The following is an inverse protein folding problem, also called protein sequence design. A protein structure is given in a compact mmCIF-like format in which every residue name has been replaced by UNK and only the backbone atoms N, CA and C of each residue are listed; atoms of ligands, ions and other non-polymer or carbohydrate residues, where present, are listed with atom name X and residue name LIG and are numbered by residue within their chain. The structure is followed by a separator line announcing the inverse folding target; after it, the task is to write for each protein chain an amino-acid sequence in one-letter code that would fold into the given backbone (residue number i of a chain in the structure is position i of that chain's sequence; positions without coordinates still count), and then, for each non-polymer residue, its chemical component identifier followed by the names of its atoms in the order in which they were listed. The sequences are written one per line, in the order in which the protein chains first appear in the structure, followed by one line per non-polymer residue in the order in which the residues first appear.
data_IF_256753707492
#
_entry.id   IF_256753707492
#
_cell.length_a   1.000
_cell.length_b   1.000
_cell.length_c   1.000
_cell.angle_alpha   90.00
_cell.angle_beta   90.00
_cell.angle_gamma   90.00
#
_symmetry.space_group_name_H-M   'P 1'
#
loop_
_entity.id
_entity.type
_entity.pdbx_description
1 polymer ?
#
# COMPACT_ATOMS: atom_id res chain seq x y z
N UNK A 1 9.70 -16.24 22.63
CA UNK A 1 9.22 -15.16 21.44
C UNK A 1 10.08 -13.83 20.87
N UNK A 2 10.65 -13.18 21.29
CA UNK A 2 11.66 -11.98 20.81
C UNK A 2 13.10 -12.55 20.20
N UNK A 3 13.48 -13.84 21.19
CA UNK A 3 14.67 -14.81 20.55
C UNK A 3 14.36 -15.45 19.05
N UNK A 4 13.24 -15.72 18.64
CA UNK A 4 12.59 -16.61 17.41
C UNK A 4 12.76 -15.14 16.32
N UNK A 5 12.25 -14.37 16.84
CA UNK A 5 11.85 -13.17 16.21
C UNK A 5 13.45 -12.64 15.44
N UNK A 6 13.98 -12.00 16.21
CA UNK A 6 15.71 -11.83 16.36
C UNK A 6 16.31 -12.86 15.21
N UNK A 7 16.12 -14.25 15.20
CA UNK A 7 16.70 -15.28 14.44
C UNK A 7 15.86 -15.31 12.89
N UNK A 8 14.54 -14.63 13.40
CA UNK A 8 13.82 -14.63 12.04
C UNK A 8 14.71 -13.95 10.57
N UNK A 9 14.51 -12.46 11.45
CA UNK A 9 15.01 -11.23 10.89
C UNK A 9 16.47 -11.72 10.25
N UNK A 10 17.29 -12.18 11.47
CA UNK A 10 18.73 -12.35 10.56
C UNK A 10 18.63 -13.34 9.86
N UNK A 11 17.96 -14.11 9.54
CA UNK A 11 17.56 -15.48 8.49
C UNK A 11 17.52 -14.09 7.13
N UNK A 12 16.09 -13.30 7.02
CA UNK A 12 15.92 -12.55 6.17
C UNK A 12 16.93 -12.13 5.43
N UNK A 13 17.75 -10.95 6.49
CA UNK A 13 18.49 -9.95 6.13
C UNK A 13 19.49 -10.96 5.52
N UNK A 14 20.11 -12.62 6.15
CA UNK A 14 21.16 -12.44 5.41
C UNK A 14 20.66 -13.49 3.94
N UNK A 15 19.61 -13.46 4.05
CA UNK A 15 18.91 -14.23 2.61
C UNK A 15 18.57 -13.26 1.62
N UNK A 16 18.55 -12.27 1.78
CA UNK A 16 18.57 -10.78 0.93
C UNK A 16 19.36 -10.39 0.72
N UNK A 17 21.11 -10.82 1.46
CA UNK A 17 22.13 -9.75 1.38
C UNK A 17 22.80 -11.04 -0.15
N UNK A 18 22.43 -12.58 0.42
CA UNK A 18 23.21 -13.12 -0.53
C UNK A 18 22.74 -12.81 -2.23
N UNK A 19 21.49 -12.94 -2.51
CA UNK A 19 20.28 -12.43 -3.55
C UNK A 19 21.28 -11.52 -4.30
N UNK A 20 21.22 -10.06 -3.37
CA UNK A 20 22.18 -9.44 -3.69
C UNK A 20 23.37 -9.01 -4.67
N UNK A 21 24.48 -9.74 -3.55
CA UNK A 21 25.95 -10.10 -4.06
C UNK A 21 25.88 -11.17 -4.87
N UNK A 22 24.70 -12.06 -5.10
CA UNK A 22 24.72 -12.76 -6.67
C UNK A 22 24.00 -11.94 -7.80
N UNK A 23 22.97 -10.91 -8.01
CA UNK A 23 22.94 -9.96 -8.69
C UNK A 23 24.03 -9.26 -9.41
N UNK A 24 25.03 -8.59 -8.28
CA UNK A 24 25.76 -8.04 -8.53
C UNK A 24 27.26 -9.27 -8.69
N UNK A 25 27.39 -10.07 -8.65
CA UNK A 25 28.30 -10.57 -9.19
C UNK A 25 27.82 -11.32 -10.66
N UNK A 26 26.60 -11.67 -11.21
CA UNK A 26 26.18 -11.83 -12.21
C UNK A 26 26.15 -10.14 -13.38
N UNK A 27 26.24 -9.21 -12.69
CA UNK A 27 26.39 -8.13 -13.23
C UNK A 27 27.93 -7.76 -13.47
N UNK A 28 28.66 -7.64 -12.92
CA UNK A 28 30.04 -7.63 -12.88
C UNK A 28 30.70 -9.03 -13.82
N UNK A 29 30.24 -9.93 -13.87
CA UNK A 29 30.29 -11.11 -14.70
C UNK A 29 30.04 -11.17 -16.15
N UNK A 30 28.65 -10.51 -16.38
CA UNK A 30 28.30 -10.09 -17.65
C UNK A 30 28.57 -9.06 -18.09
N UNK A 31 29.18 -7.87 -17.18
CA UNK A 31 29.81 -6.37 -17.71
C UNK A 31 31.14 -6.92 -18.50
N UNK A 32 31.78 -7.67 -17.97
CA UNK A 32 33.11 -8.17 -18.14
C UNK A 32 32.64 -8.90 -19.65
N UNK A 33 32.39 -9.73 -19.62
CA UNK A 33 32.82 -10.47 -21.23
C UNK A 33 31.73 -9.57 -21.81
N UNK A 34 30.30 -8.74 -22.00
CA UNK A 34 30.08 -8.18 -22.80
C UNK A 34 30.53 -7.38 -23.41
N UNK A 35 32.07 -6.39 -22.42
CA UNK A 35 32.93 -5.46 -23.07
C UNK A 35 33.91 -6.61 -24.00
N UNK A 36 34.53 -7.55 -23.35
CA UNK A 36 35.67 -8.53 -24.15
C UNK A 36 34.72 -8.62 -25.55
N UNK A 37 34.18 -9.31 -25.38
CA UNK A 37 33.11 -10.02 -26.58
C UNK A 37 32.51 -8.31 -27.55
N UNK A 38 32.57 -7.48 -27.23
CA UNK A 38 32.12 -5.99 -27.70
C UNK A 38 30.55 -6.15 -28.24
N UNK A 39 29.58 -7.19 -26.93
CA UNK A 39 28.29 -7.31 -27.46
C UNK A 39 27.18 -6.51 -26.53
N UNK A 40 26.94 -5.30 -27.08
CA UNK A 40 26.10 -4.70 -26.69
C UNK A 40 24.71 -4.75 -25.87
N UNK A 41 24.12 -6.03 -26.65
CA UNK A 41 22.98 -6.83 -25.87
C UNK A 41 23.94 -7.55 -24.63
N UNK A 42 24.80 -8.53 -24.32
CA UNK A 42 25.24 -8.78 -22.96
C UNK A 42 25.35 -7.59 -21.64
N UNK A 43 25.99 -6.36 -22.42
CA UNK A 43 26.30 -5.23 -21.54
C UNK A 43 24.84 -4.69 -21.04
N UNK A 44 23.53 -4.70 -22.28
CA UNK A 44 22.60 -4.39 -21.57
C UNK A 44 22.12 -5.13 -20.32
N UNK A 45 22.13 -6.07 -20.65
CA UNK A 45 21.81 -7.63 -19.45
C UNK A 45 22.63 -7.73 -18.26
N UNK A 46 23.82 -7.10 -18.34
CA UNK A 46 24.52 -6.54 -16.81
C UNK A 46 24.10 -5.41 -16.63
N UNK A 47 23.79 -4.30 -17.14
CA UNK A 47 22.71 -3.23 -16.64
C UNK A 47 21.95 -3.35 -15.70
N UNK A 48 20.88 -4.24 -16.27
CA UNK A 48 19.49 -5.07 -15.75
C UNK A 48 19.97 -5.91 -14.39
N UNK A 49 21.24 -6.78 -14.20
CA UNK A 49 21.47 -6.74 -13.02
C UNK A 49 22.11 -5.63 -11.68
N UNK A 50 22.84 -4.80 -12.28
CA UNK A 50 23.01 -3.65 -11.49
C UNK A 50 21.38 -2.66 -11.17
N UNK A 51 20.71 -2.91 -12.28
CA UNK A 51 19.25 -2.30 -11.23
C UNK A 51 18.45 -3.21 -10.73
N UNK A 52 19.22 -4.74 -10.35
CA UNK A 52 17.99 -5.44 -9.39
C UNK A 52 19.19 -5.26 -8.22
N UNK A 53 20.26 -5.09 -8.35
CA UNK A 53 21.01 -5.14 -7.43
C UNK A 53 20.91 -3.51 -6.33
N UNK A 54 21.00 -2.56 -7.15
CA UNK A 54 20.76 -1.50 -6.65
C UNK A 54 19.21 -0.98 -5.92
N UNK A 55 18.10 -1.77 -6.58
CA UNK A 55 17.64 -1.87 -6.00
C UNK A 55 17.06 -2.45 -4.89
N UNK A 56 17.77 -3.66 -4.82
CA UNK A 56 18.06 -4.25 -3.24
C UNK A 56 18.44 -3.64 -2.57
N UNK A 57 19.83 -2.83 -2.98
CA UNK A 57 20.53 -1.94 -1.92
C UNK A 57 19.40 -0.40 -1.38
N UNK A 58 18.70 -0.44 -2.28
CA UNK A 58 17.93 0.25 -1.84
C UNK A 58 16.94 0.28 -0.93
N UNK A 59 16.40 -0.82 -1.01
CA UNK A 59 15.80 -1.99 -0.21
C UNK A 59 16.11 -1.73 0.93
N UNK A 60 17.31 -2.29 1.06
CA UNK A 60 18.01 -3.08 2.53
C UNK A 60 17.86 -1.25 3.58
N UNK A 61 18.75 -0.71 2.38
CA UNK A 61 19.03 0.98 3.03
C UNK A 61 17.75 1.86 3.38
N UNK A 62 16.75 1.33 2.74
CA UNK A 62 15.48 2.47 2.92
C UNK A 62 14.74 1.69 3.85
N UNK A 63 14.97 0.22 4.31
CA UNK A 63 14.08 -0.32 5.24
C UNK A 63 14.75 0.33 6.58
N UNK A 64 16.11 -0.21 6.98
CA UNK A 64 16.92 0.79 7.82
C UNK A 64 16.45 2.00 8.43
N UNK A 65 16.84 2.48 7.17
CA UNK A 65 16.11 4.26 7.46
C UNK A 65 15.03 4.57 7.71
N UNK A 66 13.69 3.64 7.22
CA UNK A 66 12.51 3.57 7.27
C UNK A 66 11.89 3.08 9.38
N UNK A 67 13.53 2.31 9.66
CA UNK A 67 13.27 1.78 11.15
C UNK A 67 13.80 2.80 12.12
N UNK A 68 14.09 3.78 11.79
CA UNK A 68 14.81 4.90 12.64
C UNK A 68 13.80 5.12 13.47
N UNK A 69 14.04 5.07 14.94
CA UNK A 69 13.65 5.69 16.19
C UNK A 69 12.82 7.28 15.55
N UNK A 70 11.79 7.80 15.79
CA UNK A 70 11.08 9.23 15.93
C UNK A 70 12.15 10.11 16.65
N UNK A 71 12.41 11.21 16.03
CA UNK A 71 12.84 12.60 16.74
C UNK A 71 12.38 13.73 16.93
N UNK A 72 12.76 14.93 17.16
CA UNK A 72 12.36 15.92 17.14
C UNK A 72 12.13 16.76 15.55
N UNK A 73 12.69 16.12 14.72
CA UNK A 73 12.72 17.06 13.67
C UNK A 73 11.18 15.93 12.93
N UNK A 74 11.60 14.44 13.32
CA UNK A 74 10.14 13.43 12.39
C UNK A 74 9.85 12.97 13.71
N UNK A 75 8.55 13.22 14.49
CA UNK A 75 8.30 12.84 15.37
C UNK A 75 7.09 11.68 15.64
N UNK A 76 6.77 11.38 14.20
CA UNK A 76 6.07 10.23 13.58
C UNK A 76 7.19 9.05 13.27
N UNK A 77 8.75 9.44 13.08
CA UNK A 77 9.11 8.29 12.45
C UNK A 77 9.17 8.62 11.42
N UNK A 78 10.26 7.46 10.45
CA UNK A 78 11.00 8.00 9.24
C UNK A 78 10.28 6.86 8.40
N UNK A 79 9.42 6.08 8.71
CA UNK A 79 9.00 4.51 8.01
C UNK A 79 8.30 5.23 6.71
N UNK A 80 7.89 6.30 6.20
CA UNK A 80 7.55 6.55 4.94
C UNK A 80 8.86 6.40 3.85
N UNK A 81 10.10 6.67 4.50
CA UNK A 81 11.01 6.46 3.52
C UNK A 81 11.38 5.10 3.14
N UNK A 82 10.24 4.08 3.29
CA UNK A 82 10.18 3.15 2.60
C UNK A 82 9.52 2.75 1.43
N UNK A 83 8.50 3.93 1.26
CA UNK A 83 7.59 4.29 0.12
C UNK A 83 8.65 5.19 -0.45
N UNK A 84 9.05 5.84 -0.15
CA UNK A 84 10.30 6.34 -0.83
C UNK A 84 11.51 5.53 -1.91
N UNK A 85 11.99 4.96 -0.68
CA UNK A 85 12.99 4.05 -1.89
C UNK A 85 11.88 3.02 -2.95
N UNK A 86 10.94 2.58 -2.64
CA UNK A 86 9.75 1.80 -3.83
C UNK A 86 9.70 2.52 -4.61
N UNK A 87 9.02 3.94 -4.66
CA UNK A 87 9.49 5.29 -5.73
C UNK A 87 10.65 4.91 -6.74
N UNK A 88 11.76 5.32 -6.09
CA UNK A 88 12.78 5.20 -6.71
C UNK A 88 12.89 3.99 -7.58
N UNK A 89 12.82 2.99 -6.73
CA UNK A 89 13.41 1.76 -7.57
C UNK A 89 12.37 1.91 -8.72
N UNK A 90 11.11 1.77 -8.87
CA UNK A 90 9.78 1.88 -9.49
C UNK A 90 10.12 2.76 -11.21
N UNK A 91 11.13 4.13 -10.82
CA UNK A 91 11.42 5.17 -12.13
C UNK A 91 12.73 4.32 -12.45
N UNK A 92 13.62 3.19 -11.84
CA UNK A 92 14.56 2.61 -12.22
C UNK A 92 13.99 2.34 -13.17
N UNK A 93 13.09 0.90 -12.73
CA UNK A 93 12.92 -0.14 -13.45
C UNK A 93 12.04 0.23 -14.69
N UNK A 94 10.95 1.35 -14.83
CA UNK A 94 10.77 2.15 -15.72
C UNK A 94 11.62 2.93 -16.74
N UNK A 95 12.71 3.67 -16.14
CA UNK A 95 14.02 3.89 -17.09
C UNK A 95 14.36 2.02 -17.59
N UNK A 96 15.09 1.77 -17.24
CA UNK A 96 15.36 0.04 -17.55
C UNK A 96 14.21 -0.25 -18.97
N UNK A 97 12.84 -0.58 -18.62
CA UNK A 97 12.16 -0.28 -19.19
C UNK A 97 11.72 0.13 -20.69
N UNK A 98 11.20 0.95 -20.56
CA UNK A 98 11.51 2.00 -21.40
C UNK A 98 13.11 1.58 -22.73
N UNK A 99 13.75 1.71 -21.94
CA UNK A 99 15.04 2.00 -22.69
C UNK A 99 15.35 0.43 -23.35
N UNK A 100 15.03 -0.36 -23.16
CA UNK A 100 14.74 -1.68 -23.61
C UNK A 100 13.78 -1.98 -24.46
N UNK A 101 12.88 -1.63 -24.34
CA UNK A 101 11.71 -1.14 -26.03
C UNK A 101 12.29 -0.15 -26.54
N UNK A 102 13.23 0.73 -26.32
CA UNK A 102 13.78 1.77 -27.61
C UNK A 102 14.17 0.95 -28.06
N UNK A 103 15.20 -0.03 -27.65
CA UNK A 103 16.19 -0.59 -28.45
C UNK A 103 15.75 -1.94 -29.19
N UNK A 104 14.45 -2.43 -28.39
CA UNK A 104 14.12 -3.63 -29.31
C UNK A 104 13.90 -2.92 -30.06
N UNK A 105 12.74 -2.06 -30.59
CA UNK A 105 11.79 -1.73 -31.57
C UNK A 105 13.12 -0.89 -32.74
N UNK A 106 13.99 -0.24 -32.28
CA UNK A 106 15.22 -0.01 -33.33
C UNK A 106 15.66 -1.68 -33.84
N UNK A 107 16.08 -2.47 -33.27
CA UNK A 107 16.49 -3.43 -33.96
C UNK A 107 14.98 -4.58 -34.53
N UNK A 108 13.70 -4.33 -34.39
CA UNK A 108 13.07 -4.80 -35.34
C UNK A 108 12.96 -3.90 -36.35
N UNK A 109 12.81 -2.15 -36.21
CA UNK A 109 13.28 -1.48 -37.97
C UNK A 109 14.61 -1.91 -39.10
N UNK A 110 15.67 -1.70 -37.89
CA UNK A 110 16.89 -1.95 -38.59
C UNK A 110 17.43 -3.52 -38.35
N UNK A 111 16.91 -4.67 -38.62
CA UNK A 111 17.43 -5.94 -38.20
C UNK A 111 19.17 -5.95 -38.41
N UNK A 112 20.18 -5.94 -37.66
CA UNK A 112 21.61 -6.25 -37.60
C UNK A 112 21.10 -7.96 -37.17
N UNK A 113 22.30 -8.74 -37.61
CA UNK A 113 22.52 -10.30 -37.97
C UNK A 113 23.00 -10.16 -36.02
N UNK A 114 22.22 -10.54 -35.36
CA UNK A 114 22.64 -11.28 -34.16
C UNK A 114 24.43 -11.63 -33.95
N UNK A 115 24.42 -11.52 -33.10
CA UNK A 115 26.12 -12.25 -33.12
C UNK A 115 25.64 -12.93 -31.87
N UNK A 116 25.34 -14.31 -32.04
CA UNK A 116 25.27 -15.67 -31.53
C UNK A 116 26.23 -16.62 -30.96
N UNK A 117 27.42 -15.78 -30.62
CA UNK A 117 29.18 -16.20 -29.95
C UNK A 117 28.58 -17.60 -28.69
N UNK A 118 29.51 -18.81 -29.24
CA UNK A 118 29.27 -19.68 -28.30
C UNK A 118 29.32 -19.53 -26.74
N UNK A 119 30.32 -18.18 -26.89
CA UNK A 119 30.48 -17.70 -25.61
C UNK A 119 29.05 -16.80 -24.86
N UNK A 120 28.85 -16.05 -25.26
CA UNK A 120 27.29 -15.51 -25.31
C UNK A 120 26.59 -16.60 -24.38
N UNK A 121 26.08 -17.74 -25.73
CA UNK A 121 24.78 -18.34 -25.03
C UNK A 121 25.57 -19.20 -23.64
N UNK A 122 26.51 -19.38 -23.78
CA UNK A 122 26.94 -20.60 -22.43
C UNK A 122 26.60 -19.29 -21.61
N UNK A 123 27.28 -18.04 -21.41
CA UNK A 123 27.02 -17.46 -20.02
C UNK A 123 25.79 -16.85 -19.69
N UNK A 124 24.60 -16.93 -20.96
CA UNK A 124 23.14 -16.50 -20.95
C UNK A 124 22.61 -18.13 -19.83
N UNK A 125 22.93 -18.75 -20.41
CA UNK A 125 22.87 -20.41 -19.60
C UNK A 125 23.11 -20.29 -18.33
N UNK A 126 24.34 -20.03 -18.24
CA UNK A 126 24.68 -19.92 -16.24
C UNK A 126 24.15 -19.36 -15.86
N UNK A 127 24.13 -17.74 -16.36
CA UNK A 127 22.78 -16.17 -15.54
C UNK A 127 21.32 -16.97 -15.31
N UNK A 128 20.94 -18.03 -16.51
CA UNK A 128 19.34 -18.78 -16.56
C UNK A 128 19.93 -19.59 -15.06
N UNK A 129 20.62 -20.49 -15.06
CA UNK A 129 20.78 -21.34 -14.32
C UNK A 129 20.97 -20.62 -12.56
N UNK A 130 22.24 -19.60 -12.57
CA UNK A 130 22.42 -19.35 -11.08
C UNK A 130 20.85 -18.58 -10.83
N UNK A 131 20.41 -17.88 -11.82
CA UNK A 131 18.87 -16.89 -11.21
C UNK A 131 18.11 -18.20 -10.99
N UNK A 132 17.78 -19.50 -11.67
CA UNK A 132 16.98 -20.50 -10.92
C UNK A 132 17.13 -21.01 -9.69
N UNK A 133 18.43 -21.65 -9.29
CA UNK A 133 19.08 -21.89 -8.07
C UNK A 133 18.73 -20.85 -6.79
N UNK A 134 18.96 -19.71 -7.12
CA UNK A 134 18.68 -18.24 -6.46
C UNK A 134 17.45 -18.50 -6.10
N UNK A 135 16.67 -18.30 -6.87
CA UNK A 135 15.01 -18.34 -6.87
C UNK A 135 14.47 -19.33 -6.33
N UNK A 136 14.70 -20.53 -6.40
CA UNK A 136 14.39 -21.49 -5.31
C UNK A 136 14.75 -21.99 -4.05
N UNK A 137 16.13 -20.92 -3.71
CA UNK A 137 16.93 -20.77 -2.38
C UNK A 137 15.89 -19.70 -1.58
N UNK A 138 16.00 -18.47 -2.36
CA UNK A 138 15.25 -17.47 -1.55
C UNK A 138 13.93 -17.89 -1.20
N UNK A 139 12.75 -18.17 -2.74
CA UNK A 139 11.71 -18.64 -1.97
C UNK A 139 11.50 -19.93 -0.88
N UNK A 140 12.14 -20.85 -1.17
CA UNK A 140 12.65 -21.73 0.11
C UNK A 140 12.65 -20.93 1.21
N UNK A 141 13.72 -20.30 1.51
CA UNK A 141 13.83 -19.73 2.67
C UNK A 141 12.62 -18.71 3.49
N UNK A 142 12.09 -18.10 2.48
CA UNK A 142 11.04 -17.18 2.64
C UNK A 142 9.65 -17.76 2.86
N UNK A 143 9.85 -18.87 2.78
CA UNK A 143 8.33 -20.11 2.82
C UNK A 143 8.83 -20.71 4.44
N UNK A 144 10.14 -20.89 4.88
CA UNK A 144 10.14 -21.38 5.94
C UNK A 144 10.46 -20.56 7.31
N UNK A 145 10.45 -19.17 6.44
CA UNK A 145 10.48 -17.57 7.79
C UNK A 145 8.82 -17.23 7.65
N UNK A 146 8.03 -17.77 7.01
CA UNK A 146 7.00 -17.07 6.78
C UNK A 146 7.25 -15.16 6.32
N UNK A 147 7.98 -15.39 5.03
CA UNK A 147 8.61 -13.73 4.54
C UNK A 147 8.23 -13.87 3.10
N UNK A 148 6.36 -13.02 3.10
CA UNK A 148 6.41 -12.44 1.97
C UNK A 148 7.70 -11.89 1.02
N UNK A 149 8.33 -11.11 1.70
CA UNK A 149 9.34 -10.33 1.16
C UNK A 149 10.29 -11.14 -0.16
N UNK A 150 10.56 -12.82 1.01
CA UNK A 150 11.25 -13.40 0.11
C UNK A 150 10.44 -14.28 -0.92
N UNK A 151 9.23 -14.35 -0.48
CA UNK A 151 8.73 -15.49 -1.37
C UNK A 151 8.70 -14.97 -2.89
N UNK A 152 8.16 -13.77 -2.69
CA UNK A 152 8.24 -12.82 -3.72
C UNK A 152 9.91 -12.32 -4.88
N UNK A 153 10.85 -12.33 -4.10
CA UNK A 153 11.84 -11.95 -4.33
C UNK A 153 12.49 -13.04 -5.00
N UNK A 154 12.02 -14.23 -4.57
CA UNK A 154 12.73 -15.67 -5.06
C UNK A 154 11.79 -16.17 -6.27
N UNK A 155 10.34 -15.17 -6.54
CA UNK A 155 9.26 -15.31 -7.55
C UNK A 155 10.34 -14.80 -8.95
N UNK A 156 10.90 -13.58 -8.65
CA UNK A 156 11.35 -12.06 -9.21
C UNK A 156 12.22 -12.89 -9.52
N UNK A 157 12.77 -13.56 -9.58
CA UNK A 157 14.53 -14.38 -9.57
C UNK A 157 14.02 -15.47 -10.52
N UNK A 158 13.10 -16.20 -10.23
CA UNK A 158 12.71 -17.04 -10.76
C UNK A 158 11.94 -16.45 -12.60
N UNK A 159 10.84 -15.64 -12.58
CA UNK A 159 10.75 -14.41 -13.94
C UNK A 159 12.23 -14.41 -14.66
N UNK A 160 12.79 -13.79 -13.97
CA UNK A 160 14.14 -13.43 -14.25
C UNK A 160 14.84 -14.93 -15.34
N UNK A 161 14.94 -15.70 -15.10
CA UNK A 161 15.08 -17.21 -15.25
C UNK A 161 14.66 -17.13 -16.45
N UNK A 162 13.49 -17.10 -16.28
CA UNK A 162 12.25 -17.70 -17.81
C UNK A 162 12.34 -16.75 -18.86
N UNK A 163 12.40 -15.68 -18.52
CA UNK A 163 13.16 -14.39 -19.24
C UNK A 163 14.30 -14.35 -20.21
N UNK A 164 15.10 -14.89 -19.23
CA UNK A 164 16.68 -15.00 -20.14
C UNK A 164 16.36 -16.25 -20.23
N UNK A 165 15.74 -17.44 -20.13
CA UNK A 165 16.03 -18.87 -20.98
C UNK A 165 14.96 -18.78 -22.01
N UNK A 166 14.10 -17.68 -22.08
CA UNK A 166 13.74 -17.43 -23.42
C UNK A 166 14.26 -16.47 -24.80
N UNK A 167 14.98 -16.39 -24.02
CA UNK A 167 16.24 -15.77 -25.29
C UNK A 167 17.20 -16.47 -25.83
N UNK A 168 17.64 -17.51 -24.93
CA UNK A 168 18.27 -18.73 -25.25
C UNK A 168 17.32 -19.28 -26.30
N UNK A 169 16.34 -19.40 -26.25
CA UNK A 169 15.65 -20.08 -27.34
C UNK A 169 15.06 -19.86 -28.34
N UNK A 170 14.95 -18.04 -28.02
CA UNK A 170 15.13 -17.56 -29.55
C UNK A 170 16.71 -17.54 -30.17
N UNK A 171 17.66 -17.63 -29.57
CA UNK A 171 18.64 -17.99 -30.15
C UNK A 171 19.34 -19.19 -30.95
N UNK A 172 18.36 -20.25 -30.53
CA UNK A 172 18.71 -21.81 -30.68
C UNK A 172 17.48 -21.95 -32.49
N UNK A 173 16.17 -20.62 -32.37
CA UNK A 173 15.54 -20.85 -33.07
C UNK A 173 16.06 -20.00 -34.02
N UNK A 174 16.36 -18.86 -34.17
CA UNK A 174 17.93 -18.26 -35.32
C UNK A 174 18.95 -19.28 -35.67
N UNK A 175 19.39 -19.79 -35.09
CA UNK A 175 20.67 -21.01 -35.10
C UNK A 175 19.95 -21.69 -36.11
N UNK A 176 18.72 -21.94 -35.98
CA UNK A 176 17.98 -23.50 -36.48
C UNK A 176 17.88 -23.01 -37.91
N UNK A 177 16.88 -22.28 -37.86
CA UNK A 177 15.92 -21.36 -38.78
C UNK A 177 15.90 -20.35 -39.17
N UNK A 178 16.95 -19.57 -39.03
CA UNK A 178 17.81 -18.30 -39.59
C UNK A 178 16.46 -17.09 -39.37
N UNK A 179 15.48 -17.03 -38.32
CA UNK A 179 14.36 -16.66 -37.86
C UNK A 179 14.80 -15.45 -36.36
N UNK A 180 15.01 -14.16 -36.78
CA UNK A 180 14.99 -13.38 -35.70
C UNK A 180 13.86 -13.29 -34.97
N UNK A 181 13.43 -14.18 -34.15
CA UNK A 181 12.97 -13.35 -33.08
C UNK A 181 13.00 -12.85 -31.35
N UNK A 182 14.49 -12.53 -31.67
CA UNK A 182 15.02 -11.98 -30.04
C UNK A 182 14.65 -10.49 -29.88
N UNK A 183 14.58 -9.24 -31.03
CA UNK A 183 13.88 -8.40 -30.66
C UNK A 183 12.35 -7.80 -30.17
N UNK A 184 11.62 -9.05 -31.19
CA UNK A 184 9.87 -8.81 -30.89
C UNK A 184 9.97 -9.45 -29.60
N UNK A 185 10.37 -10.48 -29.02
CA UNK A 185 10.59 -10.98 -27.70
C UNK A 185 10.74 -9.66 -26.47
N UNK A 186 12.10 -8.95 -26.44
CA UNK A 186 12.64 -8.05 -25.99
C UNK A 186 11.78 -7.19 -26.07
N UNK A 187 10.99 -6.47 -26.98
CA UNK A 187 9.63 -5.77 -26.95
C UNK A 187 8.95 -6.20 -26.19
N UNK A 188 8.47 -7.49 -25.94
CA UNK A 188 7.17 -8.30 -25.46
C UNK A 188 7.43 -7.68 -23.84
N UNK A 189 8.38 -8.36 -23.64
CA UNK A 189 9.47 -8.08 -22.52
C UNK A 189 9.63 -6.58 -21.96
N UNK A 190 9.97 -6.05 -22.75
CA UNK A 190 9.81 -4.59 -22.03
C UNK A 190 8.59 -3.89 -21.85
N UNK A 191 7.45 -3.87 -22.66
CA UNK A 191 5.91 -3.47 -22.15
C UNK A 191 5.74 -4.68 -20.87
N UNK A 192 6.23 -5.36 -20.57
CA UNK A 192 5.82 -5.87 -19.19
C UNK A 192 6.37 -5.11 -18.05
N UNK A 193 7.28 -4.92 -18.38
CA UNK A 193 8.28 -4.40 -17.30
C UNK A 193 7.98 -2.95 -17.21
N UNK A 194 7.24 -1.93 -18.34
CA UNK A 194 7.06 -0.92 -17.99
C UNK A 194 5.86 -0.93 -17.34
N UNK A 195 4.55 -2.01 -17.64
CA UNK A 195 3.53 -1.78 -16.64
C UNK A 195 3.84 -2.18 -15.23
N UNK A 196 4.76 -3.07 -15.14
CA UNK A 196 5.02 -3.63 -13.39
C UNK A 196 6.12 -2.46 -12.79
N UNK A 197 6.20 -1.22 -13.41
CA UNK A 197 6.91 -0.28 -13.05
C UNK A 197 5.98 0.98 -12.77
N UNK A 198 4.97 0.82 -13.68
CA UNK A 198 3.72 2.00 -13.44
C UNK A 198 2.59 1.43 -12.62
N UNK A 199 3.08 0.12 -12.68
CA UNK A 199 1.70 -0.70 -11.03
C UNK A 199 2.25 -0.04 -9.78
N UNK A 200 3.25 -0.67 -9.27
CA UNK A 200 4.42 0.34 -8.67
C UNK A 200 4.43 1.38 -8.58
N UNK A 201 4.95 2.22 -9.07
CA UNK A 201 4.84 3.71 -9.17
C UNK A 201 3.17 3.94 -8.30
N UNK A 202 2.45 3.63 -9.31
CA UNK A 202 0.95 3.85 -8.88
C UNK A 202 0.62 3.70 -7.60
N UNK A 203 0.92 2.66 -7.12
CA UNK A 203 0.45 2.06 -5.70
C UNK A 203 1.40 2.76 -4.95
N UNK A 204 2.81 2.78 -5.04
CA UNK A 204 3.01 3.55 -4.19
C UNK A 204 2.91 5.05 -3.71
N UNK A 205 2.47 6.06 -5.04
CA UNK A 205 1.78 7.19 -5.26
C UNK A 205 0.58 7.07 -4.05
N UNK A 206 -0.18 6.28 -4.69
CA UNK A 206 -1.71 6.15 -3.50
C UNK A 206 -1.01 5.87 -2.05
N UNK A 207 0.02 5.17 -1.54
CA UNK A 207 0.08 5.29 0.02
C UNK A 207 0.23 6.10 0.04
N UNK A 208 1.46 7.14 -0.51
CA UNK A 208 1.53 7.98 -0.02
C UNK A 208 0.89 9.53 -0.02
N UNK A 209 -0.47 9.50 -0.79
CA UNK A 209 -1.51 10.66 -0.82
C UNK A 209 -2.51 9.85 -0.18
N UNK A 210 -2.11 8.76 1.32
CA UNK A 210 -3.71 8.64 1.90
C UNK A 210 -4.54 7.79 1.63
N UNK A 211 -3.86 6.38 0.68
CA UNK A 211 -5.15 5.12 -0.03
C UNK A 211 -6.31 4.99 1.12
N UNK A 212 -7.24 4.54 1.04
CA UNK A 212 -7.81 3.89 2.07
C UNK A 212 -7.41 2.80 2.19
N UNK A 213 -8.17 2.85 4.40
CA UNK A 213 -7.31 1.49 4.65
C UNK A 213 -7.83 0.55 4.66
N UNK A 214 -7.57 -0.47 4.76
CA UNK A 214 -8.04 -1.60 4.97
C UNK A 214 -9.31 -1.92 5.65
N UNK A 215 -10.18 -1.92 5.01
CA UNK A 215 -11.53 -2.44 5.71
C UNK A 215 -11.76 -2.79 6.60
N UNK A 216 -10.74 -4.46 6.69
CA UNK A 216 -11.32 -5.61 7.58
C UNK A 216 -10.36 -4.95 9.00
N UNK A 217 -9.60 -3.91 8.84
CA UNK A 217 -8.57 -3.19 10.04
C UNK A 217 -9.24 -2.27 10.58
N UNK A 218 -10.18 -1.37 9.78
CA UNK A 218 -10.87 -0.44 10.04
C UNK A 218 -12.45 -0.96 10.88
N UNK A 219 -12.93 -2.02 10.46
CA UNK A 219 -14.12 -2.50 11.05
C UNK A 219 -13.95 -3.42 12.31
N UNK A 220 -12.67 -4.01 12.32
CA UNK A 220 -11.66 -4.73 13.34
C UNK A 220 -12.08 -3.51 14.85
N UNK A 221 -10.92 -2.15 14.62
CA UNK A 221 -11.34 -1.26 15.23
C UNK A 221 -12.10 -0.53 15.67
N UNK A 222 -13.55 -0.49 15.07
CA UNK A 222 -14.42 0.00 15.22
C UNK A 222 -15.58 -0.89 16.85
N UNK A 223 -15.12 -2.09 15.89
CA UNK A 223 -15.39 -3.48 16.69
C UNK A 223 -14.84 -3.54 18.10
N UNK A 224 -13.77 -3.66 18.62
CA UNK A 224 -12.93 -3.41 19.60
C UNK A 224 -12.98 -2.07 20.34
N UNK A 225 -13.44 -0.83 19.51
CA UNK A 225 -14.30 0.53 20.03
C UNK A 225 -15.60 0.25 20.90
N UNK A 226 -16.61 -0.60 20.27
CA UNK A 226 -18.25 -0.34 20.59
C UNK A 226 -18.02 -2.04 21.52
N UNK A 227 -17.27 -2.21 21.87
CA UNK A 227 -16.94 -3.56 22.88
C UNK A 227 -16.95 -2.81 24.14
N UNK A 228 -16.74 -1.36 24.15
CA UNK A 228 -16.33 -0.95 25.63
C UNK A 228 -17.83 -0.56 25.96
N UNK A 229 -18.49 -1.23 27.61
CA UNK A 229 -19.68 -0.31 27.69
C UNK A 229 -20.00 0.77 27.81
N UNK A 230 -21.37 1.49 27.24
CA UNK A 230 -22.20 2.50 27.17
C UNK A 230 -21.17 3.41 25.99
N UNK A 231 -20.36 3.08 25.27
CA UNK A 231 -19.74 3.04 23.87
C UNK A 231 -21.14 2.55 22.79
N UNK A 232 -21.61 3.40 22.20
CA UNK A 232 -23.17 3.55 21.71
C UNK A 232 -23.18 3.45 20.45
N UNK A 233 -21.34 3.73 19.34
CA UNK A 233 -20.69 3.60 18.42
C UNK A 233 -19.98 4.50 18.14
N UNK A 234 -19.14 4.23 16.89
CA UNK A 234 -17.44 4.65 16.91
C UNK A 234 -17.41 4.78 15.45
N UNK A 235 -16.98 6.26 14.92
CA UNK A 235 -17.67 7.08 13.97
C UNK A 235 -16.13 7.59 13.61
N UNK A 236 -16.37 7.92 12.50
CA UNK A 236 -15.11 9.01 11.83
C UNK A 236 -13.85 8.49 11.63
N UNK A 237 -13.42 6.86 12.16
CA UNK A 237 -12.39 6.38 11.85
C UNK A 237 -11.84 6.94 10.75
N UNK A 238 -10.50 8.03 11.06
CA UNK A 238 -9.48 8.41 10.03
C UNK A 238 -8.34 7.16 10.60
N UNK A 239 -7.67 7.14 9.45
CA UNK A 239 -6.33 6.06 9.89
C UNK A 239 -5.33 6.50 8.88
N UNK A 240 -4.35 7.05 9.54
CA UNK A 240 -2.86 7.59 8.37
C UNK A 240 -2.04 6.53 8.77
N UNK A 241 -1.15 6.14 7.74
CA UNK A 241 0.19 5.62 7.80
C UNK A 241 1.11 6.09 7.62
N UNK A 242 2.20 5.69 8.40
CA UNK A 242 3.55 6.86 8.72
C UNK A 242 4.75 6.13 8.33
N UNK A 243 4.42 4.23 7.92
CA UNK A 243 5.24 3.49 7.44
C UNK A 243 4.70 1.71 7.51
N UNK A 244 4.59 0.76 7.13
CA UNK A 244 3.59 -0.32 6.54
C UNK A 244 3.16 -0.74 8.15
N UNK A 245 4.02 -0.53 9.20
CA UNK A 245 3.82 -1.01 10.48
C UNK A 245 3.05 0.14 11.10
N UNK A 246 3.00 1.28 11.08
CA UNK A 246 2.96 2.85 12.06
C UNK A 246 1.92 3.83 11.50
N UNK A 247 0.33 2.81 12.16
CA UNK A 247 -0.61 3.93 12.19
C UNK A 247 -1.23 4.70 13.09
N UNK A 248 -1.34 5.75 12.35
CA UNK A 248 -1.95 6.46 13.20
C UNK A 248 -3.09 7.23 13.21
N UNK A 249 -3.83 7.45 13.98
CA UNK A 249 -5.82 7.89 13.86
C UNK A 249 -6.77 8.54 15.01
N UNK A 250 -7.54 8.60 14.41
CA UNK A 250 -8.60 9.41 15.55
C UNK A 250 -10.08 8.48 15.34
N UNK A 251 -11.11 8.38 15.97
CA UNK A 251 -11.84 8.10 16.27
C UNK A 251 -13.16 9.12 16.88
N UNK A 252 -14.38 8.87 16.16
CA UNK A 252 -15.13 9.74 17.45
C UNK A 252 -16.27 8.66 17.71
N UNK A 253 -16.86 8.93 19.37
CA UNK A 253 -17.16 7.64 20.36
C UNK A 253 -18.57 8.13 20.29
N UNK A 254 -19.70 7.78 20.51
CA UNK A 254 -21.17 7.81 20.66
C UNK A 254 -21.25 7.53 22.42
N UNK A 255 -21.49 8.28 22.87
CA UNK A 255 -21.28 7.85 24.62
C UNK A 255 -22.20 8.88 25.42
N UNK A 256 -23.36 7.99 26.75
CA UNK A 256 -24.54 9.06 27.11
C UNK A 256 -24.05 10.48 27.99
N UNK A 257 -24.68 11.50 27.66
CA UNK A 257 -25.02 12.80 27.98
C UNK A 257 -24.79 12.68 29.80
N UNK A 258 -24.97 12.14 30.07
CA UNK A 258 -24.70 11.77 31.75
C UNK A 258 -22.96 10.96 32.11
N UNK A 259 -22.23 11.47 31.28
CA UNK A 259 -20.89 10.94 31.50
C UNK A 259 -19.77 12.20 32.21
N UNK A 260 -19.37 12.25 33.12
CA UNK A 260 -18.15 13.68 33.42
C UNK A 260 -17.15 13.12 32.68
N UNK A 261 -16.47 14.17 32.95
CA UNK A 261 -15.43 14.32 32.27
C UNK A 261 -14.17 13.87 32.67
N UNK A 262 -13.57 12.97 34.10
CA UNK A 262 -13.07 11.91 34.70
C UNK A 262 -13.67 10.91 34.29
N UNK A 263 -14.57 10.53 34.17
CA UNK A 263 -15.33 9.13 33.29
C UNK A 263 -15.28 8.84 31.73
N UNK A 264 -15.13 10.02 30.79
CA UNK A 264 -14.57 10.17 29.49
C UNK A 264 -13.27 9.80 29.55
N UNK A 265 -12.02 10.86 30.28
CA UNK A 265 -10.79 10.44 30.09
C UNK A 265 -10.15 8.83 30.64
N UNK A 266 -10.78 8.40 31.16
CA UNK A 266 -10.88 7.07 32.00
C UNK A 266 -11.11 6.04 30.57
N UNK A 267 -12.50 6.22 30.13
CA UNK A 267 -13.10 5.78 28.86
C UNK A 267 -11.87 5.43 26.94
N UNK A 268 -11.87 6.73 26.98
CA UNK A 268 -10.59 7.14 26.21
C UNK A 268 -9.28 6.42 26.41
N UNK A 269 -8.93 6.83 27.45
CA UNK A 269 -7.31 5.60 28.10
C UNK A 269 -7.72 4.50 27.49
N UNK A 270 -8.65 3.69 28.22
CA UNK A 270 -8.83 2.76 27.82
C UNK A 270 -9.05 2.02 26.73
N UNK A 271 -9.73 2.59 25.83
CA UNK A 271 -10.07 2.61 24.38
C UNK A 271 -8.64 2.93 23.35
N UNK A 272 -7.53 3.31 24.14
CA UNK A 272 -6.74 3.93 23.08
C UNK A 272 -5.61 2.98 23.39
N UNK A 273 -5.26 2.24 24.60
CA UNK A 273 -4.20 1.64 25.25
C UNK A 273 -4.80 -0.37 24.62
N UNK A 274 -6.53 -0.47 24.26
CA UNK A 274 -6.93 -1.42 24.09
C UNK A 274 -6.55 -1.60 22.51
N UNK A 275 -7.10 -0.79 21.61
CA UNK A 275 -6.71 -0.50 20.34
C UNK A 275 -5.36 -0.29 19.99
N UNK A 276 -4.32 -0.06 20.90
CA UNK A 276 -2.57 0.10 20.48
C UNK A 276 -2.25 -1.53 20.82
N UNK A 277 -2.68 -1.70 21.73
CA UNK A 277 -2.33 -3.33 22.17
C UNK A 277 -2.32 -4.48 21.16
N UNK A 278 -3.65 -4.72 20.39
CA UNK A 278 -4.70 -5.37 18.89
C UNK A 278 -3.84 -5.00 17.92
N UNK A 279 -4.11 -4.33 17.90
CA UNK A 279 -3.48 -3.61 16.36
C UNK A 279 -2.66 -2.60 15.95
N UNK A 280 -1.68 -2.17 17.40
CA UNK A 280 -0.78 -1.27 16.83
C UNK A 280 -0.76 0.08 16.13
N UNK A 281 -2.13 0.17 16.66
CA UNK A 281 -2.77 1.43 15.93
C UNK A 281 -2.79 2.90 17.36
N UNK A 282 -2.22 4.04 16.55
CA UNK A 282 -1.57 4.58 18.21
C UNK A 282 -3.08 5.75 17.46
N UNK A 283 -4.08 5.92 18.54
CA UNK A 283 -5.43 7.03 18.30
C UNK A 283 -5.11 7.90 18.95
N UNK A 284 -4.18 9.00 18.08
CA UNK A 284 -3.98 10.38 18.78
C UNK A 284 -5.06 11.37 19.22
N UNK A 285 -6.81 11.21 18.63
CA UNK A 285 -7.36 11.58 19.27
C UNK A 285 -8.69 10.70 19.75
N UNK A 286 -9.42 11.15 20.67
CA UNK A 286 -11.11 10.10 20.62
C UNK A 286 -12.26 11.20 20.74
N UNK A 287 -12.86 11.55 19.38
CA UNK A 287 -13.73 12.46 19.88
C UNK A 287 -15.21 11.82 20.80
N UNK A 288 -15.65 12.65 21.04
CA UNK A 288 -16.77 12.24 21.81
C UNK A 288 -17.75 13.21 21.23
N UNK A 289 -18.92 12.33 20.74
CA UNK A 289 -20.59 12.94 20.61
C UNK A 289 -21.44 12.75 21.75
N UNK A 290 -21.67 13.25 22.50
CA UNK A 290 -23.14 13.30 23.64
C UNK A 290 -24.07 12.73 22.82
N UNK A 291 -24.71 11.75 23.59
CA UNK A 291 -25.71 11.45 23.18
C UNK A 291 -27.25 11.51 24.24
N UNK A 292 -28.29 12.42 24.03
CA UNK A 292 -29.15 12.74 24.64
C UNK A 292 -30.13 11.01 25.39
N UNK A 293 -29.93 11.29 26.69
CA UNK A 293 -30.32 9.64 27.17
C UNK A 293 -31.81 9.55 27.91
N UNK A 294 -31.76 10.46 28.60
CA UNK A 294 -33.63 11.01 29.23
C UNK A 294 -34.38 11.70 29.01
N UNK A 295 -34.24 12.01 27.86
CA UNK A 295 -35.82 13.13 27.36
C UNK A 295 -36.36 11.87 26.32
N UNK A 296 -37.58 11.09 26.36
CA UNK A 296 -38.33 10.40 25.46
C UNK A 296 -38.31 11.46 24.23
N UNK A 297 -39.17 12.47 24.50
CA UNK A 297 -38.99 13.78 22.55
C UNK A 297 -38.12 13.78 22.13
N UNK A 298 -36.63 14.16 23.02
CA UNK A 298 -35.36 14.07 22.24
C UNK A 298 -35.11 12.34 21.66
N UNK A 299 -35.40 11.40 22.30
CA UNK A 299 -35.47 10.06 21.85
C UNK A 299 -36.30 9.58 20.77
N UNK A 300 -37.55 10.13 20.14
CA UNK A 300 -38.23 10.39 19.32
C UNK A 300 -37.88 11.09 18.34
N UNK A 301 -37.06 12.36 18.35
CA UNK A 301 -36.81 13.01 17.60
C UNK A 301 -36.08 12.61 16.95
N UNK A 302 -34.52 12.14 17.61
CA UNK A 302 -33.84 10.87 16.76
C UNK A 302 -33.89 10.13 15.59
N UNK A 303 -35.03 9.34 16.09
CA UNK A 303 -35.57 8.57 15.26
C UNK A 303 -36.28 8.87 14.13
N UNK A 304 -36.70 10.17 14.62
CA UNK A 304 -38.04 11.09 12.96
C UNK A 304 -36.52 11.40 11.79
N UNK A 305 -35.51 12.32 12.83
CA UNK A 305 -34.66 12.68 12.08
C UNK A 305 -33.62 11.93 11.55
N UNK A 306 -33.01 10.67 11.49
CA UNK A 306 -32.86 9.35 11.20
C UNK A 306 -33.99 8.73 9.66
N UNK A 307 -34.92 8.69 10.58
CA UNK A 307 -35.91 8.12 9.04
C UNK A 307 -35.80 9.39 7.69
N UNK A 308 -36.22 10.67 8.20
CA UNK A 308 -36.17 11.33 7.40
C UNK A 308 -34.40 11.48 6.16
N UNK A 309 -33.33 10.78 7.07
CA UNK A 309 -31.91 11.26 6.57
C UNK A 309 -32.19 10.04 5.74
N UNK A 310 -32.09 8.83 5.77
CA UNK A 310 -31.75 7.53 5.39
C UNK A 310 -32.88 7.54 4.31
N UNK A 311 -33.92 8.52 4.13
CA UNK A 311 -35.11 8.63 2.96
C UNK A 311 -34.32 8.68 2.10
N UNK A 312 -33.41 9.65 1.78
CA UNK A 312 -32.48 10.25 1.20
C UNK A 312 -31.44 8.70 0.69
N UNK A 313 -31.27 8.81 -1.02
CA UNK A 313 -30.38 7.63 -1.51
C UNK A 313 -28.74 8.12 -1.40
N UNK A 314 -28.08 6.92 -1.21
CA UNK A 314 -26.57 7.29 -0.92
C UNK A 314 -25.96 7.95 0.38
N UNK A 315 -27.12 8.07 0.97
CA UNK A 315 -26.75 8.36 2.54
C UNK A 315 -26.35 6.89 2.93
N UNK A 316 -24.60 7.30 3.48
CA UNK A 316 -24.68 5.65 4.12
C UNK A 316 -24.68 5.80 6.06
N UNK A 317 -24.52 6.96 6.70
CA UNK A 317 -24.52 7.40 7.91
C UNK A 317 -25.22 8.58 8.16
N UNK A 318 -25.57 8.56 9.52
CA UNK A 318 -25.79 9.40 10.66
C UNK A 318 -25.29 9.36 11.74
N UNK A 319 -24.42 10.24 12.57
CA UNK A 319 -23.99 9.72 13.84
C UNK A 319 -24.17 11.39 14.50
N UNK A 320 -23.65 11.05 15.64
CA UNK A 320 -23.25 12.59 16.95
C UNK A 320 -24.55 13.01 16.77
N UNK A 321 -25.90 12.51 17.38
CA UNK A 321 -27.30 13.40 16.82
C UNK A 321 -27.17 13.61 18.81
N UNK A 322 -27.70 15.08 18.49
CA UNK A 322 -27.69 15.79 20.05
C UNK A 322 -28.47 17.15 19.41
N UNK A 323 -29.37 17.02 20.45
CA UNK A 323 -30.37 18.22 20.98
C UNK A 323 -30.94 18.46 21.89
N UNK A 324 -31.00 19.99 21.75
CA UNK A 324 -31.08 21.10 22.86
C UNK A 324 -32.22 21.75 23.02
N UNK A 325 -33.11 21.47 23.67
CA UNK A 325 -34.61 21.89 23.60
C UNK A 325 -34.69 23.53 24.23
N UNK A 326 -34.16 23.90 25.22
CA UNK A 326 -33.86 25.19 25.37
C UNK A 326 -33.32 26.35 24.54
N UNK A 327 -32.28 26.03 23.89
CA UNK A 327 -31.22 26.79 22.77
C UNK A 327 -32.51 26.52 21.46
N UNK A 328 -32.91 25.69 21.27
CA UNK A 328 -33.88 24.75 20.03
C UNK A 328 -32.50 24.55 18.96
N UNK A 329 -31.44 23.77 19.18
CA UNK A 329 -30.56 23.48 18.37
C UNK A 329 -30.54 21.71 18.07
N UNK A 330 -30.60 21.19 17.16
CA UNK A 330 -30.45 20.13 16.86
C UNK A 330 -28.80 20.17 15.83
N UNK A 331 -28.10 18.85 16.31
CA UNK A 331 -26.64 18.65 15.76
C UNK A 331 -26.37 16.92 15.81
N UNK A 332 -26.14 16.86 14.30
CA UNK A 332 -25.63 15.34 14.06
C UNK A 332 -24.96 15.64 12.87
N UNK A 333 -24.00 14.51 12.22
CA UNK A 333 -23.24 14.45 11.02
C UNK A 333 -23.69 13.46 9.97
N UNK A 334 -23.31 13.84 8.99
CA UNK A 334 -23.52 13.12 7.42
C UNK A 334 -23.09 12.23 6.88
N UNK A 335 -22.53 11.16 6.66
CA UNK A 335 -22.19 10.82 5.44
C UNK A 335 -22.18 10.24 4.22
N UNK A 336 -22.79 11.00 3.47
CA UNK A 336 -22.90 10.63 1.71
C UNK A 336 -21.61 9.61 1.15
N UNK A 337 -22.16 8.80 0.41
CA UNK A 337 -21.73 8.01 -0.39
C UNK A 337 -21.12 8.93 -1.81
N UNK A 338 -19.87 8.63 -2.22
CA UNK A 338 -18.48 9.28 -3.00
C UNK A 338 -19.56 9.04 -4.53
N UNK A 339 -20.74 8.04 -4.21
CA UNK A 339 -21.55 7.39 -6.14
C UNK A 339 -22.44 8.26 -6.32
N UNK A 340 -22.92 9.61 -5.20
CA UNK A 340 -23.46 10.71 -5.39
C UNK A 340 -22.86 11.52 -6.02
N UNK A 341 -23.61 11.75 -7.58
CA UNK A 341 -23.37 12.59 -8.57
C UNK A 341 -23.23 14.02 -7.79
N UNK A 342 -23.97 14.66 -7.00
CA UNK A 342 -23.80 15.75 -6.59
C UNK A 342 -23.86 15.33 -4.74
N UNK A 343 -22.99 15.34 -4.12
CA UNK A 343 -23.31 15.37 -2.16
C UNK A 343 -23.64 16.14 -1.82
N UNK A 344 -23.25 17.64 -2.35
CA UNK A 344 -23.70 19.39 -1.48
C UNK A 344 -25.17 19.44 -1.97
N UNK A 345 -25.90 18.85 -3.01
CA UNK A 345 -27.11 19.11 -3.45
C UNK A 345 -27.67 18.19 -2.64
N UNK A 346 -27.53 17.26 -2.24
CA UNK A 346 -27.70 15.74 -1.35
C UNK A 346 -27.76 16.47 0.30
N UNK A 347 -26.89 16.79 0.50
CA UNK A 347 -26.80 17.46 1.62
C UNK A 347 -27.56 18.17 1.98
N UNK A 348 -27.94 19.36 1.20
CA UNK A 348 -28.56 20.13 1.28
C UNK A 348 -30.14 19.60 1.07
N UNK A 349 -30.64 18.93 0.61
CA UNK A 349 -31.81 18.40 0.22
C UNK A 349 -32.67 17.90 1.69
N UNK A 350 -31.10 17.22 2.30
CA UNK A 350 -31.75 16.45 3.52
C UNK A 350 -31.97 17.19 4.83
N UNK A 351 -31.01 18.17 4.40
CA UNK A 351 -31.33 19.46 5.80
C UNK A 351 -32.62 20.23 5.59
N UNK A 352 -33.23 20.49 3.96
CA UNK A 352 -34.37 21.39 4.15
C UNK A 352 -35.56 20.61 4.14
N UNK A 353 -35.56 18.96 4.17
CA UNK A 353 -36.25 18.47 4.55
C UNK A 353 -36.45 17.56 6.07
N UNK A 354 -35.54 17.87 6.76
CA UNK A 354 -35.18 18.07 8.23
C UNK A 354 -35.91 19.39 8.66
N UNK A 355 -35.56 20.09 8.29
CA UNK A 355 -35.42 21.58 8.67
C UNK A 355 -37.30 22.30 8.36
N UNK A 356 -38.32 21.42 7.35
CA UNK A 356 -39.18 21.26 7.34
C UNK A 356 -40.36 20.70 8.71
N UNK A 357 -39.56 19.60 9.04
CA UNK A 357 -39.91 18.96 10.34
C UNK A 357 -40.11 19.71 11.59
N UNK A 358 -39.19 20.40 11.57
CA UNK A 358 -38.65 20.90 13.09
C UNK A 358 -37.91 22.28 12.45
N UNK A 359 -38.93 23.40 11.95
CA UNK A 359 -38.64 24.78 11.42
C UNK A 359 -38.52 26.05 12.74
N UNK A 360 -38.75 25.39 13.87
CA UNK A 360 -38.69 26.35 15.37
C UNK A 360 -36.79 26.09 15.66
N UNK A 361 -36.71 25.03 14.75
CA UNK A 361 -34.85 24.31 15.09
C UNK A 361 -33.58 25.28 14.24
N UNK A 362 -32.51 25.39 15.00
CA UNK A 362 -31.04 25.61 14.12
C UNK A 362 -30.43 24.36 14.08
N UNK A 363 -29.60 24.04 13.15
CA UNK A 363 -29.08 22.79 12.90
C UNK A 363 -27.23 23.05 12.58
N UNK A 364 -26.94 22.24 13.13
CA UNK A 364 -25.40 22.53 13.01
C UNK A 364 -24.97 20.83 12.90
N UNK A 365 -24.71 20.89 11.63
CA UNK A 365 -24.30 19.70 10.96
C UNK A 365 -23.33 19.45 9.83
N UNK A 366 -22.50 18.60 9.82
CA UNK A 366 -21.18 18.91 9.29
C UNK A 366 -21.77 17.37 7.78
N UNK A 367 -20.87 17.38 6.84
CA UNK A 367 -21.11 16.49 5.93
C UNK A 367 -19.29 15.66 6.30
N UNK A 368 -19.74 14.50 6.75
CA UNK A 368 -18.56 13.95 6.92
C UNK A 368 -18.06 13.21 5.26
N UNK A 369 -16.81 12.91 5.62
CA UNK A 369 -16.23 12.28 4.35
C UNK A 369 -16.38 10.45 4.74
N UNK A 370 -16.44 10.40 4.20
CA UNK A 370 -16.36 8.19 4.21
C UNK A 370 -14.49 8.01 4.27
N UNK A 371 -14.14 7.81 5.05
CA UNK A 371 -12.84 7.34 5.15
C UNK A 371 -12.78 5.65 5.42
N UNK A 372 -13.95 4.88 5.86
CA UNK A 372 -13.95 3.56 6.37
C UNK A 372 -15.06 3.01 6.06
N UNK A 373 -16.18 3.24 5.02
CA UNK A 373 -17.77 2.71 5.71
C UNK A 373 -17.53 1.54 3.90
N UNK A 374 -17.13 2.23 3.13
CA UNK A 374 -17.45 1.69 1.75
C UNK A 374 -15.99 0.67 1.50
#
# INVERSE_FOLDING_TARGET
MKKNNEQREKTIVRTSIIGIITNVLLAVFKAAIGLMSNSIAIVMDAVNNISDAGSSLITITGTKLAGREPDKKHPFGYGRIEYLSAMIISVIVLYAGITSLVESVKKIIHPDTPDYSVVSLIIVAVAVVVKIVLGRYVKSIGQKVNSSSLINSGEDATLDSIISASTLLAAVIFLTFHISLEAWLGAVISVVIIKSGLEMLKETISQLLGERNDPDLAKSIKETVTSFPDVQGAYDLVLNNYGPDAWNGSVHIEVPDTYSADRLDQLIRSIQVKVFAEYQVVLTAIGVYSVNTKDAEIIAAKKRVTEIVFSHPHVLQMHGFYMDKEKKTMRFDLVISFDAKDRKTSYKAILDDVRKEYPDYQFQVAMDTDFSES
#
